data_IF_948814268555
#
_entry.id   IF_948814268555
#
_cell.length_a   1.000
_cell.length_b   1.000
_cell.length_c   1.000
_cell.angle_alpha   90.00
_cell.angle_beta   90.00
_cell.angle_gamma   90.00
#
_symmetry.space_group_name_H-M   'P 1'
#
loop_
_entity.id
_entity.type
_entity.pdbx_description
1 polymer ?
#
# COMPACT_ATOMS: atom_id res chain seq x y z
N UNK A 1 -13.13 -2.98 0.71
CA UNK A 1 -11.82 -2.58 1.48
C UNK A 1 -10.76 -2.59 0.01
N UNK A 2 -10.95 -3.41 -1.29
CA UNK A 2 -10.49 -3.08 -2.46
C UNK A 2 -10.14 -1.66 -2.90
N UNK A 3 -11.27 -1.30 -2.84
CA UNK A 3 -11.30 0.61 -3.10
C UNK A 3 -11.06 1.10 -2.20
N UNK A 4 -11.15 1.03 -1.07
CA UNK A 4 -10.34 2.17 -0.40
C UNK A 4 -8.58 1.89 -0.47
N UNK A 5 -8.13 0.34 -0.92
CA UNK A 5 -6.89 0.42 -0.89
C UNK A 5 -6.33 0.86 -2.11
N UNK A 6 -6.90 0.90 -3.63
CA UNK A 6 -6.78 1.58 -4.93
C UNK A 6 -6.59 3.39 -4.51
N UNK A 7 -7.92 3.50 -3.94
CA UNK A 7 -7.67 5.01 -3.67
C UNK A 7 -6.43 5.22 -2.91
N UNK A 8 -5.72 5.27 -1.54
CA UNK A 8 -4.83 5.19 -0.80
C UNK A 8 -3.44 4.96 -2.10
N UNK A 9 -3.29 3.88 -2.89
CA UNK A 9 -2.33 4.08 -4.17
C UNK A 9 -2.29 5.48 -4.80
N UNK A 10 -3.34 5.69 -4.89
CA UNK A 10 -3.70 7.08 -5.90
C UNK A 10 -3.29 8.06 -5.36
N UNK A 11 -3.66 8.32 -4.03
CA UNK A 11 -3.24 9.47 -3.36
C UNK A 11 -1.56 9.63 -3.40
N UNK A 12 -0.92 8.51 -3.05
CA UNK A 12 0.39 7.96 -2.81
C UNK A 12 1.09 7.98 -4.57
N UNK A 13 0.84 7.81 -5.43
CA UNK A 13 0.91 7.99 -6.71
C UNK A 13 0.92 9.69 -6.82
N UNK A 14 -0.14 10.54 -6.15
CA UNK A 14 0.04 11.81 -6.37
C UNK A 14 0.44 12.57 -5.72
N UNK A 15 0.73 12.22 -4.05
CA UNK A 15 1.99 12.68 -3.57
C UNK A 15 3.37 12.86 -4.04
N UNK A 16 3.86 11.81 -4.66
CA UNK A 16 4.92 11.29 -5.29
C UNK A 16 5.07 12.26 -6.34
N UNK A 17 4.17 12.59 -7.29
CA UNK A 17 4.40 13.06 -8.32
C UNK A 17 4.75 14.78 -8.41
N UNK A 18 4.23 15.20 -6.65
CA UNK A 18 4.63 16.35 -6.19
C UNK A 18 6.01 16.50 -5.36
N UNK A 19 6.30 15.54 -5.54
CA UNK A 19 7.81 15.40 -4.62
C UNK A 19 7.78 15.60 -3.40
N UNK A 20 6.73 14.58 -3.03
CA UNK A 20 6.29 14.40 -1.91
C UNK A 20 6.66 13.33 -1.31
N UNK A 21 7.26 12.47 -0.11
CA UNK A 21 7.39 11.12 0.80
C UNK A 21 6.21 11.00 1.51
N UNK A 22 5.97 9.09 1.13
CA UNK A 22 4.63 9.01 1.91
C UNK A 22 5.01 7.26 2.30
N UNK A 23 4.38 7.32 3.49
CA UNK A 23 4.39 5.69 4.34
C UNK A 23 3.20 5.38 4.42
N UNK A 24 2.71 3.81 4.04
CA UNK A 24 1.69 3.33 4.05
C UNK A 24 1.73 2.35 5.07
N UNK A 25 1.23 2.88 6.31
CA UNK A 25 0.59 1.70 7.76
C UNK A 25 -0.41 1.02 7.69
N UNK A 26 -0.24 -0.07 7.32
CA UNK A 26 -1.73 -1.14 7.31
C UNK A 26 -2.20 -1.41 8.54
N UNK A 27 -3.23 -0.72 8.92
CA UNK A 27 -4.27 -0.66 10.48
C UNK A 27 -5.42 -1.74 10.86
N UNK A 28 -6.12 -2.27 10.11
CA UNK A 28 -6.72 -3.38 9.69
C UNK A 28 -6.70 -4.47 10.15
N UNK A 29 -6.94 -5.17 11.30
CA UNK A 29 -6.97 -6.41 12.50
C UNK A 29 -5.70 -6.25 13.03
N UNK A 30 -5.31 -5.40 13.20
CA UNK A 30 -4.22 -4.85 13.93
C UNK A 30 -4.67 -4.12 15.62
N UNK A 31 -3.66 -3.93 16.09
CA UNK A 31 -3.83 -3.55 18.05
C UNK A 31 -4.36 -2.10 17.92
N UNK A 32 -3.85 -1.25 16.67
CA UNK A 32 -3.85 -0.25 16.51
C UNK A 32 -5.48 0.70 15.80
N UNK A 33 -5.91 -0.49 15.60
CA UNK A 33 -7.67 -0.18 14.45
C UNK A 33 -8.54 0.44 15.61
N UNK A 34 -8.90 0.16 16.47
CA UNK A 34 -9.67 0.58 17.68
C UNK A 34 -9.35 1.73 18.44
N UNK A 35 -8.06 1.92 19.04
CA UNK A 35 -7.46 2.98 19.25
C UNK A 35 -7.25 3.86 18.42
N UNK A 36 -7.27 3.96 17.07
CA UNK A 36 -7.48 4.72 16.02
C UNK A 36 -8.97 5.12 15.72
N UNK A 37 -9.79 4.50 15.72
CA UNK A 37 -11.36 4.65 15.61
C UNK A 37 -11.84 5.75 16.60
N UNK A 38 -11.21 5.12 18.19
CA UNK A 38 -11.81 6.01 19.16
C UNK A 38 -11.18 7.67 19.13
N UNK A 39 -9.72 7.65 18.91
CA UNK A 39 -9.18 9.19 18.52
C UNK A 39 -9.90 9.95 17.51
N UNK A 40 -10.52 8.94 16.54
CA UNK A 40 -10.98 10.03 15.33
C UNK A 40 -12.35 9.89 15.26
N UNK A 41 -12.98 9.58 16.01
CA UNK A 41 -14.37 9.18 16.26
C UNK A 41 -15.16 8.88 15.20
N UNK A 42 -14.73 7.25 14.87
CA UNK A 42 -15.23 6.85 13.92
C UNK A 42 -15.96 5.45 14.31
N UNK A 43 -17.36 5.43 13.62
CA UNK A 43 -18.46 4.76 14.00
C UNK A 43 -18.18 3.15 14.16
N UNK A 44 -18.64 2.34 14.74
CA UNK A 44 -18.36 1.12 15.35
C UNK A 44 -18.58 0.16 13.84
N UNK A 45 -19.35 0.80 12.73
CA UNK A 45 -19.50 -0.14 11.61
C UNK A 45 -18.88 0.37 10.88
N UNK A 46 -17.87 1.03 10.62
CA UNK A 46 -16.69 1.21 10.13
C UNK A 46 -15.33 0.68 10.26
N UNK A 47 -14.70 0.15 9.42
CA UNK A 47 -13.16 0.04 9.41
C UNK A 47 -12.33 1.36 9.29
N UNK A 48 -11.08 0.95 9.59
CA UNK A 48 -10.03 1.86 9.13
C UNK A 48 -8.68 0.95 9.10
N UNK A 49 -8.81 1.31 7.38
CA UNK A 49 -7.84 0.31 6.71
C UNK A 49 -6.43 0.65 7.19
N UNK A 50 -6.03 1.61 6.92
CA UNK A 50 -4.61 2.02 6.93
C UNK A 50 -4.38 3.29 7.24
N UNK A 51 -3.44 4.22 7.95
CA UNK A 51 -2.74 5.29 7.69
C UNK A 51 -1.89 6.21 6.75
N UNK A 52 -1.82 6.91 6.28
CA UNK A 52 -0.75 7.37 5.50
C UNK A 52 -0.08 8.18 6.69
N UNK A 53 1.43 8.35 6.44
CA UNK A 53 2.27 10.00 6.63
C UNK A 53 2.65 9.97 5.07
N UNK A 54 2.80 12.14 5.24
CA UNK A 54 2.81 12.39 4.00
C UNK A 54 3.49 13.95 4.30
N UNK A 55 4.59 13.96 3.56
CA UNK A 55 5.27 15.02 3.59
C UNK A 55 6.63 15.50 3.10
N UNK A 56 7.26 16.47 2.96
CA UNK A 56 9.16 15.90 2.55
C UNK A 56 9.66 15.26 2.90
N UNK A 57 10.41 14.52 2.27
CA UNK A 57 11.35 13.68 1.71
C UNK A 57 12.86 13.98 3.04
N UNK A 58 13.54 13.57 3.80
CA UNK A 58 14.40 13.87 4.40
C UNK A 58 15.42 12.69 4.11
N UNK A 59 14.67 11.65 3.99
CA UNK A 59 15.53 10.50 3.13
C UNK A 59 15.47 10.07 1.87
N UNK A 60 15.67 9.08 0.84
CA UNK A 60 15.76 8.00 0.19
C UNK A 60 15.67 7.25 0.10
N UNK A 61 14.81 6.16 0.43
CA UNK A 61 15.41 4.47 0.82
C UNK A 61 15.32 3.66 -0.68
N UNK A 62 15.71 2.54 -0.65
CA UNK A 62 16.19 1.72 -1.81
C UNK A 62 15.40 0.43 -1.51
N UNK A 63 14.55 -0.14 -1.98
CA UNK A 63 14.03 -1.45 -1.44
C UNK A 63 14.13 -2.41 -3.22
N UNK A 64 14.65 -3.47 -3.07
CA UNK A 64 15.28 -4.57 -4.32
C UNK A 64 13.21 -4.93 -4.29
N UNK A 65 12.76 -5.41 -5.80
CA UNK A 65 11.48 -5.89 -5.93
C UNK A 65 12.08 -7.10 -5.99
N UNK A 66 11.11 -8.45 -6.21
CA UNK A 66 11.32 -9.97 -6.45
C UNK A 66 10.94 -9.59 -8.02
N UNK A 67 11.93 -10.13 -8.60
CA UNK A 67 12.08 -10.04 -9.85
C UNK A 67 10.30 -10.76 -10.64
N UNK A 68 10.31 -10.38 -11.98
CA UNK A 68 8.78 -10.10 -12.59
C UNK A 68 8.33 -11.34 -12.86
N UNK A 69 9.71 -12.49 -13.46
CA UNK A 69 9.71 -13.89 -13.96
C UNK A 69 9.41 -14.63 -12.80
N UNK A 70 9.41 -14.28 -11.50
CA UNK A 70 8.92 -14.85 -9.91
C UNK A 70 7.69 -14.57 -9.70
N UNK A 71 7.24 -13.30 -10.11
CA UNK A 71 6.03 -12.82 -9.77
C UNK A 71 5.00 -12.95 -10.45
N UNK A 72 5.47 -13.05 -11.90
CA UNK A 72 4.01 -13.27 -13.04
C UNK A 72 4.14 -14.64 -13.51
N UNK A 73 2.63 -15.11 -13.21
CA UNK A 73 2.19 -16.71 -14.43
C UNK A 73 1.41 -16.23 -15.48
N UNK A 74 1.53 -17.11 -16.58
CA UNK A 74 0.79 -17.19 -17.55
C UNK A 74 -0.07 -18.07 -17.97
N UNK A 75 -1.04 -17.53 -18.23
CA UNK A 75 -2.08 -18.31 -18.84
C UNK A 75 -2.97 -19.26 -16.91
N UNK A 76 -1.96 -20.03 -16.64
CA UNK A 76 -2.25 -20.75 -14.81
C UNK A 76 -1.61 -19.83 -13.88
N UNK A 77 -2.11 -19.88 -12.94
CA UNK A 77 -1.19 -19.70 -11.72
C UNK A 77 -0.04 -20.99 -11.98
N UNK A 78 1.25 -20.44 -11.37
CA UNK A 78 2.48 -21.92 -11.62
C UNK A 78 3.28 -21.88 -12.98
N UNK A 79 2.56 -21.11 -13.72
CA UNK A 79 2.90 -21.64 -15.12
C UNK A 79 3.72 -20.23 -15.50
N UNK A 80 5.05 -20.69 -15.50
CA UNK A 80 5.86 -19.59 -16.01
C UNK A 80 6.83 -19.86 -17.46
N UNK A 81 6.60 -18.08 -17.89
CA UNK A 81 7.37 -18.22 -19.25
C UNK A 81 8.80 -18.21 -19.14
N UNK A 82 9.50 -19.19 -19.78
CA UNK A 82 10.61 -19.17 -20.35
C UNK A 82 11.19 -18.28 -21.33
N UNK A 83 11.36 -16.55 -20.73
CA UNK A 83 11.77 -15.72 -21.77
C UNK A 83 13.12 -16.36 -22.33
N UNK A 84 12.67 -16.72 -23.60
CA UNK A 84 13.82 -17.69 -24.73
C UNK A 84 14.48 -15.72 -25.47
N UNK A 85 15.46 -15.91 -24.81
CA UNK A 85 16.64 -14.64 -25.42
C UNK A 85 16.92 -15.96 -26.78
#
# INVERSE_FOLDING_TARGET
HGDAAVATQNLLLAAHSLGLGTCWMGVIDTEFEEPIKKLLGVPEDLRVLCTVSLGYPDESPTRTRIPLEEKVHWEKYGSKKKLGL
#
